data_IF_408872120912
#
_entry.id   IF_408872120912
#
_cell.length_a   1.000
_cell.length_b   1.000
_cell.length_c   1.000
_cell.angle_alpha   90.00
_cell.angle_beta   90.00
_cell.angle_gamma   90.00
#
_symmetry.space_group_name_H-M   'P 1'
#
loop_
_entity.id
_entity.type
_entity.pdbx_description
1 polymer ?
#
# COMPACT_ATOMS: atom_id res chain seq x y z
N UNK A 1 4.70 2.92 -52.64
CA UNK A 1 5.89 1.92 -52.93
C UNK A 1 7.18 2.07 -52.82
N UNK A 2 7.99 2.35 -52.32
CA UNK A 2 9.75 2.88 -52.45
C UNK A 2 10.41 1.78 -52.03
N UNK A 3 11.51 1.71 -52.56
CA UNK A 3 12.42 0.59 -52.78
C UNK A 3 13.70 0.74 -51.92
N UNK A 4 13.55 0.49 -50.60
CA UNK A 4 14.66 1.06 -49.46
C UNK A 4 15.85 -0.17 -49.35
N UNK A 5 16.98 0.34 -49.51
CA UNK A 5 18.06 -0.59 -49.84
C UNK A 5 18.74 -0.79 -48.19
N UNK A 6 18.96 -1.78 -47.46
CA UNK A 6 19.75 -2.03 -46.20
C UNK A 6 20.78 -3.29 -46.55
N UNK A 7 21.60 -3.28 -45.23
CA UNK A 7 23.17 -3.67 -45.36
C UNK A 7 22.55 -4.52 -43.56
N UNK A 8 23.09 -5.58 -43.81
CA UNK A 8 22.91 -6.77 -42.68
C UNK A 8 23.95 -7.90 -43.23
N UNK A 9 24.72 -7.77 -42.43
CA UNK A 9 26.24 -8.74 -42.47
C UNK A 9 27.06 -8.28 -43.15
N UNK A 10 27.12 -7.54 -43.98
CA UNK A 10 27.93 -7.23 -44.93
C UNK A 10 27.49 -7.06 -46.19
N UNK A 11 26.20 -7.38 -46.32
CA UNK A 11 25.58 -7.53 -47.85
C UNK A 11 24.31 -6.56 -47.53
N UNK A 12 23.96 -6.42 -49.06
CA UNK A 12 22.60 -5.23 -49.19
C UNK A 12 21.63 -6.14 -49.87
N UNK A 13 20.78 -5.98 -48.92
CA UNK A 13 19.20 -6.44 -49.67
C UNK A 13 18.42 -5.09 -50.12
N UNK A 14 17.39 -4.80 -50.71
CA UNK A 14 16.23 -4.42 -51.08
C UNK A 14 14.90 -4.80 -50.49
N UNK A 15 14.36 -3.78 -50.08
CA UNK A 15 13.48 -4.15 -49.57
C UNK A 15 12.11 -3.05 -49.93
N UNK A 16 10.88 -3.72 -50.37
CA UNK A 16 9.62 -2.61 -50.77
C UNK A 16 9.39 -1.81 -49.30
N UNK A 17 8.87 -1.04 -49.00
CA UNK A 17 7.87 -0.65 -47.68
C UNK A 17 7.62 0.73 -47.87
N UNK A 18 6.19 1.49 -47.44
CA UNK A 18 6.07 2.59 -47.58
C UNK A 18 6.53 3.55 -46.80
N UNK A 19 6.94 4.75 -47.61
CA UNK A 19 7.69 6.06 -46.65
C UNK A 19 7.56 6.17 -45.41
N UNK A 20 5.76 5.87 -44.75
CA UNK A 20 6.24 6.23 -43.02
C UNK A 20 6.42 5.00 -42.40
N UNK A 21 7.37 4.21 -43.01
CA UNK A 21 7.75 2.74 -42.28
C UNK A 21 9.24 2.55 -42.49
N UNK A 22 9.59 3.62 -43.60
CA UNK A 22 11.55 3.36 -43.91
C UNK A 22 12.24 3.89 -42.73
N UNK A 23 11.64 4.02 -41.86
CA UNK A 23 12.62 3.95 -40.66
C UNK A 23 12.57 3.06 -39.47
N UNK A 24 11.25 2.40 -39.56
CA UNK A 24 11.03 1.14 -38.60
C UNK A 24 11.91 0.00 -39.36
N UNK A 25 11.90 0.00 -40.95
CA UNK A 25 12.84 -1.03 -41.49
C UNK A 25 13.92 -0.51 -41.42
N UNK A 26 14.66 0.63 -41.52
CA UNK A 26 16.44 0.95 -41.38
C UNK A 26 16.49 0.23 -39.78
N UNK A 27 15.54 0.19 -38.59
CA UNK A 27 15.79 0.09 -37.57
C UNK A 27 15.88 -1.29 -36.95
N UNK A 28 15.11 -1.78 -37.53
CA UNK A 28 14.36 -3.79 -37.60
C UNK A 28 16.29 -4.38 -38.19
N UNK A 29 16.37 -3.53 -39.35
CA UNK A 29 17.15 -3.71 -40.34
C UNK A 29 18.92 -3.92 -39.42
N UNK A 30 19.60 -2.52 -38.70
CA UNK A 30 20.11 -2.62 -37.70
C UNK A 30 20.29 -3.51 -36.16
N UNK A 31 19.19 -3.72 -36.29
CA UNK A 31 18.83 -4.94 -35.19
C UNK A 31 19.61 -6.49 -35.35
N UNK A 32 18.93 -6.50 -36.65
CA UNK A 32 19.34 -7.75 -37.40
C UNK A 32 20.96 -8.03 -38.07
N UNK A 33 21.36 -6.64 -38.29
CA UNK A 33 22.92 -6.59 -38.65
C UNK A 33 23.49 -6.89 -37.14
N UNK A 34 23.86 -5.96 -36.37
CA UNK A 34 24.21 -6.45 -35.06
C UNK A 34 24.02 -7.57 -34.48
N UNK A 35 22.97 -8.40 -34.43
CA UNK A 35 23.18 -10.03 -34.36
C UNK A 35 23.95 -10.43 -35.40
N UNK A 36 23.93 -10.35 -36.73
CA UNK A 36 24.53 -10.68 -37.54
C UNK A 36 26.12 -10.55 -37.43
N UNK A 37 26.64 -9.60 -36.99
CA UNK A 37 28.39 -9.37 -36.60
C UNK A 37 28.29 -9.77 -35.48
N UNK A 38 27.60 -9.84 -34.74
CA UNK A 38 28.13 -10.75 -32.89
C UNK A 38 28.04 -12.03 -33.24
N UNK A 39 27.12 -13.04 -34.17
CA UNK A 39 27.24 -14.29 -34.47
C UNK A 39 28.64 -14.50 -35.34
N UNK A 40 28.77 -13.78 -36.36
CA UNK A 40 30.56 -13.66 -37.12
C UNK A 40 31.56 -13.51 -36.62
N UNK A 41 31.04 -12.96 -35.44
CA UNK A 41 32.43 -12.75 -34.22
C UNK A 41 32.75 -14.07 -34.10
N UNK A 42 31.59 -14.81 -33.23
CA UNK A 42 31.80 -15.82 -32.48
C UNK A 42 31.96 -16.86 -33.29
N UNK A 43 31.28 -17.40 -34.34
CA UNK A 43 31.36 -18.60 -35.33
C UNK A 43 31.75 -18.42 -36.60
N UNK A 44 32.46 -17.04 -36.18
CA UNK A 44 33.38 -16.94 -37.96
C UNK A 44 32.58 -16.79 -39.13
N UNK A 45 32.75 -16.50 -40.35
CA UNK A 45 32.24 -16.50 -41.16
C UNK A 45 31.28 -17.59 -41.95
N UNK A 46 29.84 -17.33 -41.66
CA UNK A 46 28.62 -17.95 -42.28
C UNK A 46 28.20 -18.05 -43.46
N UNK A 47 27.44 -18.78 -43.87
CA UNK A 47 26.55 -18.58 -45.33
C UNK A 47 25.51 -17.34 -44.93
N UNK A 48 25.22 -16.77 -46.09
CA UNK A 48 23.72 -15.78 -45.50
C UNK A 48 22.58 -16.56 -44.98
N UNK A 49 22.06 -17.88 -45.32
CA UNK A 49 20.75 -17.75 -45.43
C UNK A 49 21.13 -18.63 -43.71
N UNK A 50 22.37 -19.24 -43.38
CA UNK A 50 22.63 -19.88 -42.23
C UNK A 50 22.74 -18.62 -41.11
N UNK A 51 23.60 -17.31 -41.14
CA UNK A 51 23.74 -16.32 -40.60
C UNK A 51 22.36 -15.21 -40.11
N UNK A 52 21.42 -15.89 -41.34
CA UNK A 52 19.75 -14.83 -41.02
C UNK A 52 19.52 -15.85 -40.14
N UNK A 53 19.02 -17.12 -40.16
CA UNK A 53 18.67 -17.64 -39.48
C UNK A 53 18.97 -17.62 -38.04
N UNK A 54 20.31 -17.60 -38.03
CA UNK A 54 20.58 -17.70 -36.96
C UNK A 54 20.23 -16.47 -36.00
N UNK A 55 20.67 -14.57 -36.20
CA UNK A 55 20.60 -13.90 -36.45
C UNK A 55 18.16 -14.20 -36.12
N UNK A 56 17.86 -14.55 -36.47
CA UNK A 56 16.01 -14.00 -36.52
C UNK A 56 15.85 -15.31 -35.13
N UNK A 57 16.59 -16.18 -34.90
CA UNK A 57 15.97 -17.23 -34.28
C UNK A 57 16.74 -16.80 -32.57
N UNK A 58 17.79 -15.87 -32.62
CA UNK A 58 18.13 -15.39 -31.78
C UNK A 58 17.39 -14.24 -31.18
N UNK A 59 16.90 -13.00 -32.10
CA UNK A 59 16.13 -11.70 -31.56
C UNK A 59 14.65 -12.50 -31.45
N UNK A 60 14.00 -13.67 -31.93
CA UNK A 60 12.71 -14.21 -31.33
C UNK A 60 13.30 -15.04 -29.62
N UNK A 61 14.06 -15.91 -29.76
CA UNK A 61 14.35 -15.68 -28.41
C UNK A 61 14.59 -14.90 -27.16
N UNK A 62 14.85 -13.88 -27.63
CA UNK A 62 15.02 -11.88 -27.25
C UNK A 62 13.42 -11.81 -26.59
N UNK A 63 12.71 -11.98 -27.62
CA UNK A 63 11.36 -11.38 -27.60
C UNK A 63 10.39 -11.95 -26.83
N UNK A 64 10.80 -13.36 -26.73
CA UNK A 64 9.87 -14.28 -25.85
C UNK A 64 10.27 -13.99 -24.54
N UNK A 65 11.40 -13.92 -23.77
CA UNK A 65 11.76 -12.98 -22.38
C UNK A 65 10.98 -12.14 -22.29
N UNK A 66 11.35 -10.91 -23.17
CA UNK A 66 10.70 -9.49 -23.16
C UNK A 66 9.32 -9.91 -23.00
N UNK A 67 8.48 -10.58 -23.44
CA UNK A 67 7.29 -10.55 -23.52
C UNK A 67 6.62 -10.99 -22.29
N UNK A 68 7.48 -12.73 -21.46
CA UNK A 68 7.52 -13.08 -20.39
C UNK A 68 7.57 -11.90 -19.48
N UNK A 69 8.39 -10.88 -19.31
CA UNK A 69 8.94 -10.07 -17.79
C UNK A 69 7.82 -9.30 -18.22
N UNK A 70 7.23 -8.52 -19.24
CA UNK A 70 5.83 -7.92 -19.41
C UNK A 70 4.81 -8.65 -18.63
N UNK A 71 4.73 -9.80 -18.97
CA UNK A 71 3.57 -10.27 -18.40
C UNK A 71 3.49 -10.41 -16.93
N UNK A 72 4.71 -10.71 -16.58
CA UNK A 72 5.06 -10.66 -14.92
C UNK A 72 4.90 -9.29 -14.26
N UNK A 73 5.29 -8.33 -15.08
CA UNK A 73 5.17 -6.96 -14.63
C UNK A 73 3.47 -6.44 -14.81
N UNK A 74 3.07 -6.70 -15.53
CA UNK A 74 1.60 -6.97 -15.35
C UNK A 74 0.82 -7.16 -14.13
N UNK A 75 1.37 -8.53 -14.25
CA UNK A 75 0.36 -9.35 -13.05
C UNK A 75 0.74 -8.60 -11.66
N UNK A 76 2.54 -8.53 -11.17
CA UNK A 76 2.38 -7.33 -10.40
C UNK A 76 1.81 -5.87 -10.01
N UNK A 77 1.21 -5.23 -11.24
CA UNK A 77 0.62 -4.36 -11.52
C UNK A 77 -0.72 -4.43 -10.57
N UNK A 78 -1.70 -5.44 -10.64
CA UNK A 78 -2.54 -5.98 -10.23
C UNK A 78 -2.63 -6.22 -8.65
N UNK A 79 -1.46 -7.02 -8.85
CA UNK A 79 -1.67 -7.17 -7.20
C UNK A 79 -0.98 -6.00 -6.29
N UNK A 80 0.06 -5.37 -6.71
CA UNK A 80 -0.25 -3.41 -6.24
C UNK A 80 -1.00 -2.87 -6.08
N UNK A 81 -2.35 -2.92 -7.45
CA UNK A 81 -3.72 -2.02 -7.14
C UNK A 81 -4.20 -2.61 -5.88
N UNK A 82 -4.48 -4.09 -6.00
CA UNK A 82 -5.07 -4.50 -4.98
C UNK A 82 -4.65 -4.17 -3.61
N UNK A 83 -3.13 -4.44 -3.75
CA UNK A 83 -2.48 -4.26 -1.92
C UNK A 83 -2.89 -2.42 -1.27
N UNK A 84 -2.82 -1.64 -2.73
CA UNK A 84 -3.27 -0.46 -2.07
C UNK A 84 -4.68 -0.26 -1.53
N UNK A 85 -5.80 -1.07 -2.43
CA UNK A 85 -7.11 -0.84 -2.06
C UNK A 85 -7.08 -1.65 -0.50
N UNK A 86 -6.06 -2.51 -0.91
CA UNK A 86 -6.82 -3.12 1.12
C UNK A 86 -5.76 -2.82 2.02
N UNK A 87 -5.15 -1.63 1.72
CA UNK A 87 -4.25 -0.63 2.46
C UNK A 87 -5.35 0.41 3.13
N UNK A 88 -6.00 1.09 2.19
CA UNK A 88 -7.06 1.76 2.19
C UNK A 88 -7.85 1.96 3.12
N UNK A 89 -8.58 0.27 2.87
CA UNK A 89 -9.43 0.03 3.65
C UNK A 89 -9.00 -0.34 5.25
N UNK A 90 -7.92 -0.94 5.55
CA UNK A 90 -7.24 -0.96 6.52
C UNK A 90 -7.09 0.42 7.26
N UNK A 91 -6.41 1.30 6.91
CA UNK A 91 -6.92 2.70 6.93
C UNK A 91 -7.94 3.59 7.60
N UNK A 92 -9.14 2.76 6.64
CA UNK A 92 -10.68 3.32 7.20
C UNK A 92 -11.02 2.20 8.50
N UNK A 93 -10.45 1.50 8.95
CA UNK A 93 -10.83 0.49 9.72
C UNK A 93 -10.07 0.98 10.99
N UNK A 94 -8.47 1.17 10.99
CA UNK A 94 -7.64 1.90 12.12
C UNK A 94 -8.41 2.90 12.33
N UNK A 95 -8.89 4.43 11.88
CA UNK A 95 -9.45 5.21 12.13
C UNK A 95 -10.67 4.85 12.69
N UNK A 96 -11.65 4.30 12.15
CA UNK A 96 -12.81 4.05 12.93
C UNK A 96 -12.77 3.39 14.26
N UNK A 97 -11.70 2.36 14.70
CA UNK A 97 -11.35 2.05 15.94
C UNK A 97 -11.03 3.02 16.91
N UNK A 98 -10.04 3.92 15.89
CA UNK A 98 -8.96 5.00 17.17
C UNK A 98 -10.38 5.70 17.71
N UNK A 99 -11.31 6.47 16.84
CA UNK A 99 -12.49 7.35 17.22
C UNK A 99 -13.34 6.18 18.10
N UNK A 100 -13.48 5.14 18.19
CA UNK A 100 -14.36 4.22 19.41
C UNK A 100 -13.80 4.50 20.26
N UNK A 101 -12.23 4.31 20.21
CA UNK A 101 -10.78 4.11 21.78
C UNK A 101 -11.27 6.02 22.31
N UNK A 102 -11.15 6.45 21.61
CA UNK A 102 -11.45 8.62 21.88
C UNK A 102 -12.90 8.42 22.71
N UNK A 103 -14.12 7.80 22.24
CA UNK A 103 -14.80 7.63 23.09
C UNK A 103 -15.57 6.91 24.50
N UNK A 104 -14.67 5.57 23.76
CA UNK A 104 -14.75 4.94 25.62
C UNK A 104 -13.79 5.88 26.59
N UNK A 105 -12.78 6.17 26.17
CA UNK A 105 -12.08 6.98 27.21
C UNK A 105 -12.63 8.42 27.42
N UNK A 106 -12.95 9.20 26.54
CA UNK A 106 -14.58 10.33 27.42
C UNK A 106 -15.18 10.11 28.01
N UNK A 107 -16.02 8.50 27.98
CA UNK A 107 -16.95 7.92 28.39
C UNK A 107 -16.40 7.63 29.79
N UNK A 108 -15.25 7.05 29.91
CA UNK A 108 -14.33 6.60 31.04
C UNK A 108 -14.38 7.98 32.63
N UNK A 109 -13.44 8.83 31.58
CA UNK A 109 -13.33 10.16 32.19
C UNK A 109 -14.95 10.46 33.16
N UNK A 110 -16.22 10.63 32.48
CA UNK A 110 -17.24 11.03 32.44
C UNK A 110 -17.90 10.44 34.08
N UNK A 111 -17.38 9.24 33.77
CA UNK A 111 -17.82 8.04 34.49
C UNK A 111 -16.85 7.82 36.33
N UNK A 112 -15.78 8.71 35.86
CA UNK A 112 -14.81 9.15 37.29
C UNK A 112 -15.60 10.17 37.49
N UNK A 113 -15.70 11.51 36.97
CA UNK A 113 -16.18 12.73 37.35
C UNK A 113 -17.35 12.23 37.91
N UNK A 114 -18.79 11.79 37.67
CA UNK A 114 -19.46 11.51 38.57
C UNK A 114 -19.24 10.24 39.53
N UNK A 115 -18.49 9.46 40.02
CA UNK A 115 -18.08 8.81 41.13
C UNK A 115 -17.33 9.62 41.77
N UNK A 116 -16.76 10.68 41.62
CA UNK A 116 -16.27 11.69 42.41
C UNK A 116 -17.44 12.66 43.25
N UNK A 117 -18.43 13.12 42.63
CA UNK A 117 -19.47 13.70 43.01
C UNK A 117 -20.46 13.07 44.02
N UNK A 118 -20.25 11.67 43.52
CA UNK A 118 -21.10 10.41 44.49
C UNK A 118 -20.73 10.37 45.68
N UNK A 119 -19.05 10.10 45.94
CA UNK A 119 -17.96 9.80 47.34
C UNK A 119 -18.62 11.43 47.74
N UNK A 120 -18.96 12.51 47.02
CA UNK A 120 -18.44 13.79 48.30
C UNK A 120 -20.18 14.02 48.65
N UNK A 121 -21.15 13.69 48.04
CA UNK A 121 -22.70 13.62 48.40
C UNK A 121 -22.24 12.45 49.74
N UNK A 122 -21.56 10.83 49.68
CA UNK A 122 -22.01 9.81 50.73
C UNK A 122 -20.85 10.79 52.20
N UNK A 123 -20.30 11.61 52.13
CA UNK A 123 -19.62 11.87 53.01
C UNK A 123 -20.95 12.94 53.95
N UNK A 124 -21.68 13.80 53.14
CA UNK A 124 -22.49 14.91 53.75
C UNK A 124 -24.05 13.56 54.24
N UNK A 125 -24.14 12.50 54.06
CA UNK A 125 -25.55 11.61 54.43
C UNK A 125 -25.25 11.37 55.86
N UNK A 126 -23.36 11.11 55.79
CA UNK A 126 -23.60 10.71 57.31
C UNK A 126 -23.53 11.59 58.22
N UNK A 127 -23.39 12.97 58.55
CA UNK A 127 -23.61 14.01 59.43
C UNK A 127 -24.95 14.66 60.07
N UNK A 128 -26.03 14.13 58.62
CA UNK A 128 -27.20 14.51 58.99
C UNK A 128 -28.41 13.80 59.87
N UNK A 129 -27.79 12.77 60.35
CA UNK A 129 -28.44 11.53 61.28
C UNK A 129 -28.35 11.81 63.00
N UNK A 130 -27.60 12.79 63.43
CA UNK A 130 -27.42 12.77 64.66
C UNK A 130 -28.05 13.88 65.31
N UNK A 131 -28.70 14.81 64.96
CA UNK A 131 -29.99 15.49 65.30
C UNK A 131 -31.38 15.77 65.92
N UNK A 132 -31.89 14.30 66.35
CA UNK A 132 -32.82 14.34 66.62
C UNK A 132 -33.08 12.87 67.79
N UNK A 133 -32.73 13.25 68.74
CA UNK A 133 -33.03 13.01 70.36
C UNK A 133 -32.21 13.71 70.90
N UNK A 134 -32.44 15.01 71.85
CA UNK A 134 -32.89 14.79 73.18
C UNK A 134 -32.86 16.34 73.47
N UNK A 135 -33.98 17.34 73.71
CA UNK A 135 -34.60 17.72 75.11
C UNK A 135 -35.75 18.25 74.75
N UNK A 136 -36.83 16.72 75.41
CA UNK A 136 -37.97 17.42 75.75
C UNK A 136 -37.69 17.08 77.45
N UNK A 137 -38.20 18.25 78.04
CA UNK A 137 -38.89 18.81 79.58
C UNK A 137 -37.72 18.51 81.26
N UNK A 138 -37.51 19.17 81.45
CA UNK A 138 -37.51 19.82 82.73
C UNK A 138 -38.05 18.36 83.76
N UNK A 139 -37.65 18.66 84.99
CA UNK A 139 -37.83 18.73 86.83
C UNK A 139 -37.12 18.03 87.57
N UNK A 140 -36.41 18.23 88.11
CA UNK A 140 -36.51 18.71 89.76
C UNK A 140 -36.84 18.08 90.58
N UNK A 141 -35.68 17.76 91.18
CA UNK A 141 -36.58 17.66 92.80
C UNK A 141 -35.43 17.57 93.64
N UNK A 142 -35.02 18.36 94.79
CA UNK A 142 -34.49 18.78 95.78
C UNK A 142 -33.28 18.21 96.49
N UNK A 143 -32.63 18.67 96.79
CA UNK A 143 -32.35 19.58 97.94
C UNK A 143 -31.34 17.84 98.77
N UNK A 144 -30.89 18.78 100.27
CA UNK A 144 -30.04 20.05 100.25
C UNK A 144 -28.74 19.83 101.38
N UNK A 145 -27.67 20.74 101.29
CA UNK A 145 -27.17 21.76 102.12
C UNK A 145 -25.93 20.46 102.92
N UNK A 146 -24.77 21.33 103.36
CA UNK A 146 -24.36 21.86 104.63
C UNK A 146 -22.45 22.06 104.72
N UNK A 147 -22.48 23.58 104.96
CA UNK A 147 -21.89 24.47 105.06
C UNK A 147 -21.48 25.63 103.78
#
# INVERSE_FOLDING_TARGET
MTELEISIGGRIFSVACETEEEEKVKRAAALINEEADSIQTQLGRLPEAKMLLLSALMIADRLVDVESDSKIFQERSEDFSNIKNKNEELERQKNALQNDYQKLEKFVEKMLGKLETVSDLSINKSDALLDDENSTKKVDTDQPKLF
#
